data_IF_953615454328
#
_entry.id   IF_953615454328
#
_cell.length_a   1.000
_cell.length_b   1.000
_cell.length_c   1.000
_cell.angle_alpha   90.00
_cell.angle_beta   90.00
_cell.angle_gamma   90.00
#
_symmetry.space_group_name_H-M   'P 1'
#
loop_
_entity.id
_entity.type
_entity.pdbx_description
1 polymer ?
#
# COMPACT_ATOMS: atom_id res chain seq x y z
N UNK A 1 22.46 -47.72 46.24
CA UNK A 1 22.36 -47.61 44.71
C UNK A 1 20.46 -47.35 44.71
N UNK A 2 19.47 -48.49 45.00
CA UNK A 2 18.37 -48.30 44.87
C UNK A 2 17.65 -46.84 44.92
N UNK A 3 17.82 -46.46 46.27
CA UNK A 3 17.37 -44.75 46.39
C UNK A 3 17.50 -43.95 45.31
N UNK A 4 18.87 -44.24 44.75
CA UNK A 4 19.34 -42.81 43.45
C UNK A 4 18.20 -43.38 42.27
N UNK A 5 18.78 -44.73 42.12
CA UNK A 5 18.03 -45.39 41.11
C UNK A 5 16.50 -44.71 41.11
N UNK A 6 15.82 -44.77 42.22
CA UNK A 6 14.12 -44.04 42.79
C UNK A 6 14.10 -42.92 42.07
N UNK A 7 15.25 -41.89 42.60
CA UNK A 7 15.44 -40.38 42.88
C UNK A 7 15.34 -40.15 40.96
N UNK A 8 15.95 -40.96 40.14
CA UNK A 8 16.70 -40.98 39.00
C UNK A 8 14.71 -40.92 37.88
N UNK A 9 14.26 -42.60 38.63
CA UNK A 9 12.94 -42.69 38.11
C UNK A 9 12.30 -41.29 38.09
N UNK A 10 11.83 -40.97 39.28
CA UNK A 10 11.17 -39.81 39.82
C UNK A 10 11.25 -38.45 39.03
N UNK A 11 12.34 -38.31 39.06
CA UNK A 11 12.82 -37.14 38.17
C UNK A 11 12.77 -37.37 36.83
N UNK A 12 12.69 -38.17 35.79
CA UNK A 12 12.30 -38.62 34.76
C UNK A 12 10.83 -39.01 34.26
N UNK A 13 10.03 -39.12 35.68
CA UNK A 13 8.72 -38.97 35.15
C UNK A 13 8.17 -37.82 35.38
N UNK A 14 8.48 -37.03 36.11
CA UNK A 14 8.45 -35.32 36.45
C UNK A 14 8.94 -34.42 35.32
N UNK A 15 9.82 -35.19 34.28
CA UNK A 15 9.97 -34.40 32.93
C UNK A 15 9.41 -34.82 32.15
N UNK A 16 9.20 -36.05 31.47
CA UNK A 16 7.67 -36.56 31.02
C UNK A 16 6.06 -36.12 31.34
N UNK A 17 5.97 -35.16 32.36
CA UNK A 17 4.51 -34.98 32.31
C UNK A 17 4.82 -33.32 32.10
N UNK A 18 5.89 -32.70 32.33
CA UNK A 18 6.13 -31.14 32.36
C UNK A 18 6.56 -30.53 30.80
N UNK A 19 6.49 -31.44 29.60
CA UNK A 19 6.61 -31.38 28.58
C UNK A 19 5.10 -30.94 27.71
N UNK A 20 4.84 -29.52 28.35
CA UNK A 20 3.61 -29.06 27.48
C UNK A 20 4.06 -29.25 25.84
N UNK A 21 3.23 -30.22 25.09
CA UNK A 21 3.36 -30.16 23.57
C UNK A 21 3.47 -28.53 23.35
N UNK A 22 5.22 -28.39 22.88
CA UNK A 22 5.31 -27.28 21.93
C UNK A 22 4.24 -27.29 21.15
N UNK A 23 3.79 -26.49 20.57
CA UNK A 23 3.34 -26.51 19.20
C UNK A 23 4.32 -26.38 18.22
N UNK A 24 5.00 -26.73 17.13
CA UNK A 24 5.89 -26.55 16.42
C UNK A 24 5.74 -25.48 15.83
N UNK A 25 6.16 -23.90 15.70
CA UNK A 25 5.70 -22.91 14.86
C UNK A 25 6.43 -23.27 13.49
N UNK A 26 6.46 -24.70 13.30
CA UNK A 26 6.74 -25.11 11.65
C UNK A 26 7.11 -27.00 11.93
N UNK A 27 5.78 -26.91 11.38
CA UNK A 27 5.66 -28.29 11.43
C UNK A 27 6.20 -29.51 10.35
N UNK A 28 7.13 -28.76 9.25
CA UNK A 28 7.73 -28.84 7.96
C UNK A 28 9.14 -28.76 8.13
N UNK A 29 9.34 -28.20 9.32
CA UNK A 29 10.98 -27.56 9.55
C UNK A 29 12.19 -27.27 8.96
N UNK A 30 11.36 -26.60 8.01
CA UNK A 30 11.88 -25.53 7.02
C UNK A 30 12.96 -24.25 8.21
N UNK A 31 12.25 -24.01 9.61
CA UNK A 31 12.73 -23.22 10.31
C UNK A 31 14.36 -23.40 10.81
N UNK A 32 14.33 -24.85 10.67
CA UNK A 32 15.52 -25.17 11.22
C UNK A 32 16.92 -24.80 10.74
N UNK A 33 16.51 -24.54 9.28
CA UNK A 33 17.76 -24.09 8.32
C UNK A 33 17.20 -22.30 8.23
N UNK A 34 16.31 -21.86 8.03
CA UNK A 34 15.79 -20.62 7.88
C UNK A 34 15.54 -19.98 8.89
N UNK A 35 16.37 -19.83 10.35
CA UNK A 35 15.74 -19.13 11.32
C UNK A 35 17.47 -18.51 11.59
N UNK A 36 18.27 -18.43 10.82
CA UNK A 36 19.46 -18.20 10.70
C UNK A 36 19.64 -16.49 9.91
N UNK A 37 19.98 -15.67 11.37
CA UNK A 37 20.61 -14.01 10.40
C UNK A 37 21.24 -14.10 9.01
N UNK A 38 22.01 -15.04 9.29
CA UNK A 38 23.43 -14.47 8.28
C UNK A 38 23.01 -15.66 6.99
N UNK A 39 22.18 -16.50 6.94
CA UNK A 39 21.31 -17.25 5.89
C UNK A 39 20.71 -16.23 4.32
N UNK A 40 21.65 -16.47 3.28
CA UNK A 40 21.78 -15.96 2.51
C UNK A 40 22.68 -16.26 0.91
N UNK A 41 22.77 -15.52 -0.07
CA UNK A 41 23.80 -16.10 -1.21
C UNK A 41 23.86 -14.33 -1.77
N UNK A 42 24.72 -14.67 -2.49
CA UNK A 42 25.26 -13.29 -3.34
C UNK A 42 24.78 -14.18 -5.07
N UNK A 43 24.06 -13.26 -5.70
CA UNK A 43 23.78 -13.98 -6.80
C UNK A 43 24.93 -13.72 -7.83
N UNK A 44 24.96 -13.98 -9.16
CA UNK A 44 25.54 -13.94 -10.14
C UNK A 44 26.07 -12.40 -10.25
N UNK A 45 24.64 -11.63 -10.50
CA UNK A 45 24.74 -10.20 -10.40
C UNK A 45 25.11 -9.26 -9.19
N UNK A 46 25.59 -9.75 -7.95
CA UNK A 46 26.03 -9.34 -7.14
C UNK A 46 25.22 -8.69 -6.25
N UNK A 47 24.11 -9.01 -6.54
CA UNK A 47 22.89 -8.63 -5.87
C UNK A 47 22.62 -10.01 -4.28
N UNK A 48 22.91 -9.27 -2.71
CA UNK A 48 22.65 -9.89 -1.89
C UNK A 48 21.21 -10.26 -1.69
N UNK A 49 21.11 -11.40 -1.64
CA UNK A 49 19.67 -12.26 -0.82
C UNK A 49 19.79 -12.90 0.49
N UNK A 50 18.61 -12.31 1.01
CA UNK A 50 18.26 -13.18 2.62
C UNK A 50 17.48 -13.93 2.57
N UNK A 51 17.31 -15.42 3.10
CA UNK A 51 16.28 -16.09 3.59
C UNK A 51 15.91 -16.40 5.13
N UNK A 52 16.24 -15.65 5.68
CA UNK A 52 16.57 -15.28 7.35
C UNK A 52 15.04 -15.51 7.28
N UNK A 53 14.24 -16.38 8.31
CA UNK A 53 12.76 -15.54 8.69
C UNK A 53 13.23 -15.37 10.15
N UNK A 54 12.60 -14.52 11.19
CA UNK A 54 12.60 -14.33 12.31
C UNK A 54 11.28 -15.05 12.90
N UNK A 55 11.77 -15.96 13.87
CA UNK A 55 10.61 -16.75 14.25
C UNK A 55 9.83 -15.93 15.64
N UNK A 56 9.94 -14.98 16.17
CA UNK A 56 8.81 -14.29 17.12
C UNK A 56 8.21 -13.39 16.08
N UNK A 57 8.78 -12.77 15.20
CA UNK A 57 7.71 -12.17 14.32
C UNK A 57 7.09 -12.61 13.31
N UNK A 58 7.55 -13.91 12.54
CA UNK A 58 6.71 -15.09 11.69
C UNK A 58 5.23 -15.44 12.50
N UNK A 59 5.81 -15.71 13.71
CA UNK A 59 4.74 -16.49 14.65
C UNK A 59 3.53 -15.77 14.40
N UNK A 60 3.79 -14.29 14.58
CA UNK A 60 2.58 -13.34 15.25
C UNK A 60 2.23 -12.35 13.51
N UNK A 61 1.86 -12.94 12.80
CA UNK A 61 1.87 -12.87 11.10
C UNK A 61 0.95 -13.70 10.96
N UNK A 62 -0.20 -13.14 9.54
CA UNK A 62 -1.29 -14.03 9.25
C UNK A 62 -0.93 -15.28 8.49
N UNK A 63 0.48 -15.61 8.18
CA UNK A 63 0.72 -16.46 7.55
C UNK A 63 1.46 -17.60 8.29
N UNK A 64 1.45 -17.33 9.93
CA UNK A 64 2.39 -18.54 10.57
C UNK A 64 1.45 -19.48 10.60
N UNK A 65 0.56 -19.65 10.13
CA UNK A 65 -0.68 -20.93 10.03
C UNK A 65 -0.91 -21.38 8.80
N UNK A 66 0.02 -20.99 8.15
CA UNK A 66 -0.15 -21.59 6.71
C UNK A 66 1.40 -22.33 6.51
N UNK A 67 1.39 -23.66 6.00
CA UNK A 67 2.66 -24.51 5.88
C UNK A 67 3.27 -23.78 4.60
N UNK A 68 4.51 -23.96 5.06
CA UNK A 68 5.57 -23.22 4.35
C UNK A 68 5.64 -23.65 2.64
N UNK A 69 5.10 -25.13 2.23
CA UNK A 69 4.84 -25.61 1.48
C UNK A 69 3.44 -25.21 0.53
N UNK A 70 2.41 -24.77 1.07
CA UNK A 70 1.35 -24.52 0.83
C UNK A 70 1.74 -23.29 -0.04
N UNK A 71 2.68 -22.42 -0.12
CA UNK A 71 3.41 -21.31 -1.08
C UNK A 71 4.28 -21.23 -1.69
N UNK A 72 5.25 -22.50 -0.73
CA UNK A 72 6.47 -22.65 -1.68
C UNK A 72 6.19 -24.29 -2.27
N UNK A 73 5.21 -24.39 -3.44
CA UNK A 73 4.74 -25.71 -3.65
C UNK A 73 5.52 -26.75 -4.03
N UNK A 74 6.64 -25.78 -4.85
CA UNK A 74 7.95 -26.37 -5.90
C UNK A 74 9.10 -27.05 -4.63
N UNK A 75 8.64 -27.30 -3.03
CA UNK A 75 9.54 -27.98 -2.82
C UNK A 75 9.16 -29.44 -1.97
N UNK A 76 9.74 -30.16 -2.79
CA UNK A 76 9.45 -31.74 -2.56
C UNK A 76 10.27 -32.49 -1.78
N UNK A 77 11.87 -31.95 -1.17
CA UNK A 77 12.56 -32.68 -0.97
C UNK A 77 13.55 -31.72 0.34
N UNK A 78 14.34 -31.98 1.54
CA UNK A 78 15.17 -31.27 2.21
C UNK A 78 16.57 -31.65 2.67
N UNK A 79 17.98 -31.20 2.11
CA UNK A 79 17.65 -30.02 2.15
C UNK A 79 16.85 -29.70 0.15
N UNK A 80 16.01 -28.62 -0.01
CA UNK A 80 15.70 -28.42 -0.84
C UNK A 80 16.44 -28.02 -2.14
N UNK A 81 16.07 -27.71 -3.19
CA UNK A 81 16.91 -27.70 -4.60
C UNK A 81 16.82 -25.75 -4.91
N UNK A 82 17.64 -25.73 -5.66
CA UNK A 82 18.01 -24.10 -6.18
C UNK A 82 16.47 -23.67 -6.48
N UNK A 83 15.99 -22.58 -5.57
CA UNK A 83 14.56 -21.82 -6.19
C UNK A 83 14.72 -21.20 -7.16
N UNK A 84 13.98 -21.69 -8.11
CA UNK A 84 14.26 -20.62 -9.38
C UNK A 84 13.27 -19.75 -9.89
N UNK A 85 12.09 -20.01 -9.51
CA UNK A 85 10.39 -19.02 -9.46
C UNK A 85 10.42 -19.08 -8.16
N UNK A 86 10.12 -17.80 -7.72
CA UNK A 86 9.62 -17.75 -6.11
C UNK A 86 7.96 -17.44 -6.45
N UNK A 87 7.28 -17.54 -4.76
CA UNK A 87 5.94 -18.02 -4.72
C UNK A 87 5.30 -16.53 -5.49
N UNK A 88 4.00 -17.36 -6.10
CA UNK A 88 2.90 -16.48 -6.63
C UNK A 88 2.40 -15.68 -5.61
N UNK A 89 1.33 -15.07 -5.59
CA UNK A 89 0.40 -14.71 -5.07
C UNK A 89 -1.16 -15.75 -5.57
N UNK A 90 -0.96 -16.04 -6.54
CA UNK A 90 -1.91 -16.86 -7.27
C UNK A 90 -2.11 -18.15 -6.91
N UNK A 91 -0.90 -18.50 -6.01
CA UNK A 91 -0.61 -19.94 -5.35
C UNK A 91 -1.68 -20.68 -4.42
N UNK A 92 -2.08 -21.55 -4.47
CA UNK A 92 -2.64 -22.04 -3.36
C UNK A 92 -1.88 -21.84 -2.20
N UNK A 93 -3.22 -20.90 -1.20
CA UNK A 93 -2.22 -20.74 0.09
C UNK A 93 -2.56 -21.45 1.12
N UNK A 94 -4.12 -22.20 1.35
CA UNK A 94 -4.66 -22.92 2.44
C UNK A 94 -4.67 -24.05 2.37
N UNK A 95 -4.10 -25.19 2.08
CA UNK A 95 -4.26 -26.24 1.81
C UNK A 95 -4.96 -26.81 2.25
N UNK A 96 -5.80 -26.64 3.43
CA UNK A 96 -6.86 -26.98 4.21
C UNK A 96 -8.26 -26.58 3.73
N UNK A 97 -8.95 -27.17 3.08
CA UNK A 97 -10.00 -27.74 2.81
C UNK A 97 -11.58 -26.41 3.22
N UNK A 98 -11.89 -25.42 2.92
CA UNK A 98 -12.81 -24.62 3.56
C UNK A 98 -14.31 -25.27 4.02
N UNK A 99 -14.60 -25.59 5.02
CA UNK A 99 -15.27 -26.25 5.45
C UNK A 99 -17.02 -25.93 4.53
N UNK A 100 -17.13 -24.32 3.88
CA UNK A 100 -18.10 -23.88 3.40
C UNK A 100 -18.19 -24.07 2.06
N UNK A 101 -17.04 -23.91 1.50
CA UNK A 101 -16.59 -23.83 -0.18
C UNK A 101 -16.68 -25.31 -0.17
N UNK A 102 -16.16 -26.19 0.63
CA UNK A 102 -15.31 -27.20 -0.46
C UNK A 102 -13.73 -27.24 -1.24
N UNK A 103 -13.31 -25.78 -1.15
CA UNK A 103 -12.42 -25.67 -1.80
C UNK A 103 -11.26 -24.94 -1.38
N UNK A 104 -9.81 -25.05 -2.23
CA UNK A 104 -8.86 -24.35 -1.28
C UNK A 104 -8.95 -23.13 -1.30
N UNK A 105 -7.86 -21.78 -0.98
CA UNK A 105 -8.08 -20.47 -0.83
C UNK A 105 -6.88 -20.30 -1.98
N UNK A 106 -7.04 -19.42 -3.01
CA UNK A 106 -6.20 -18.83 -3.96
C UNK A 106 -6.50 -17.42 -4.22
N UNK A 107 -5.56 -16.50 -4.94
CA UNK A 107 -5.98 -15.12 -5.25
C UNK A 107 -6.32 -15.30 -6.62
N UNK A 108 -6.45 -16.46 -7.58
CA UNK A 108 -6.50 -16.73 -8.64
C UNK A 108 -7.43 -15.97 -9.93
N UNK A 109 -8.63 -15.79 -9.33
CA UNK A 109 -9.65 -14.83 -9.51
C UNK A 109 -9.02 -12.91 -9.79
N UNK A 110 -8.22 -13.05 -8.84
CA UNK A 110 -7.49 -11.47 -8.80
C UNK A 110 -6.46 -11.39 -9.22
N UNK A 111 -5.72 -12.04 -9.64
CA UNK A 111 -4.62 -12.77 -10.72
C UNK A 111 -5.07 -12.25 -12.24
N UNK A 112 -6.05 -13.31 -12.45
CA UNK A 112 -6.61 -13.13 -14.07
C UNK A 112 -7.25 -11.96 -14.35
N UNK A 113 -7.63 -10.90 -13.46
CA UNK A 113 -7.48 -9.69 -13.91
C UNK A 113 -6.80 -8.88 -13.60
N UNK A 114 -5.87 -8.33 -12.55
CA UNK A 114 -4.34 -8.24 -12.66
C UNK A 114 -4.20 -8.14 -14.32
N UNK A 115 -3.43 -9.46 -14.36
CA UNK A 115 -2.72 -10.08 -15.45
C UNK A 115 -3.04 -8.88 -16.57
N UNK A 116 -4.60 -8.57 -16.76
CA UNK A 116 -5.38 -8.07 -17.87
C UNK A 116 -5.15 -6.77 -17.67
N UNK A 117 -5.01 -5.87 -16.97
CA UNK A 117 -4.86 -4.82 -16.19
C UNK A 117 -3.34 -4.08 -17.08
N UNK A 118 -3.19 -2.58 -17.77
CA UNK A 118 -1.77 -2.18 -17.94
C UNK A 118 -0.59 -2.32 -17.10
N UNK A 119 -0.82 -2.57 -15.63
CA UNK A 119 0.35 -2.72 -14.56
C UNK A 119 0.54 -4.54 -14.48
N UNK A 120 -0.31 -5.14 -14.88
CA UNK A 120 -0.32 -6.70 -15.08
C UNK A 120 1.25 -7.35 -15.79
N UNK A 121 1.92 -7.72 -14.29
CA UNK A 121 3.02 -8.41 -15.15
C UNK A 121 3.38 -10.29 -14.36
N UNK A 122 3.97 -10.80 -15.00
CA UNK A 122 4.67 -11.84 -14.17
C UNK A 122 5.94 -11.43 -13.37
N UNK A 123 5.54 -12.43 -12.16
CA UNK A 123 6.99 -12.08 -11.46
C UNK A 123 8.30 -12.28 -12.02
N UNK A 124 8.48 -13.43 -12.80
CA UNK A 124 9.58 -14.01 -13.20
C UNK A 124 9.21 -14.91 -14.58
N UNK A 125 9.94 -14.83 -15.81
CA UNK A 125 10.67 -13.70 -16.41
C UNK A 125 9.94 -12.52 -16.80
N UNK A 126 10.02 -11.88 -15.86
CA UNK A 126 9.64 -10.41 -16.38
C UNK A 126 10.62 -9.82 -17.28
N UNK A 127 10.02 -9.31 -18.53
CA UNK A 127 10.66 -9.06 -20.20
C UNK A 127 10.86 -7.24 -19.79
N UNK A 128 12.13 -7.42 -20.39
CA UNK A 128 12.62 -5.68 -20.41
C UNK A 128 11.91 -4.71 -20.01
N UNK A 129 10.57 -4.30 -20.52
CA UNK A 129 9.48 -3.03 -20.21
C UNK A 129 8.53 -4.22 -19.23
N UNK A 130 8.09 -5.32 -18.95
CA UNK A 130 7.90 -5.43 -17.50
C UNK A 130 8.48 -5.59 -16.42
N UNK A 131 9.65 -5.38 -16.31
CA UNK A 131 10.51 -5.15 -15.22
C UNK A 131 10.43 -3.48 -14.50
N UNK A 132 9.59 -2.83 -15.23
CA UNK A 132 9.10 -1.62 -14.65
C UNK A 132 7.82 -1.38 -14.30
N UNK A 133 6.80 -2.35 -14.25
CA UNK A 133 5.73 -3.01 -13.57
C UNK A 133 5.44 -3.26 -12.23
N UNK A 134 4.76 -2.89 -11.75
CA UNK A 134 4.39 -3.50 -10.11
C UNK A 134 4.06 -4.27 -10.28
N UNK A 135 4.81 -5.41 -8.84
CA UNK A 135 3.84 -7.06 -8.89
C UNK A 135 3.14 -6.35 -7.13
N UNK A 136 1.98 -7.57 -7.04
CA UNK A 136 1.43 -7.59 -5.94
C UNK A 136 2.09 -7.23 -4.68
N UNK A 137 2.94 -7.52 -4.77
CA UNK A 137 3.81 -7.01 -2.94
C UNK A 137 4.46 -5.55 -2.94
N UNK A 138 4.06 -4.59 -4.02
CA UNK A 138 4.77 -3.60 -4.28
C UNK A 138 3.25 -2.51 -3.90
N UNK A 139 2.10 -3.03 -4.19
CA UNK A 139 0.52 -1.94 -3.89
C UNK A 139 0.25 -3.21 -2.41
N UNK A 140 0.41 -4.56 -2.31
CA UNK A 140 0.19 -4.58 -0.98
C UNK A 140 0.98 -5.11 -0.10
N UNK A 141 1.39 -4.48 0.91
CA UNK A 141 2.96 -4.45 1.97
C UNK A 141 2.45 -5.04 3.26
N UNK A 142 2.56 -6.01 3.72
CA UNK A 142 2.39 -6.34 5.52
C UNK A 142 3.46 -6.08 5.75
N UNK A 143 3.38 -4.66 6.70
CA UNK A 143 4.31 -4.14 7.98
C UNK A 143 4.50 -5.09 8.79
N UNK A 144 5.56 -5.80 8.49
CA UNK A 144 6.13 -6.14 9.97
C UNK A 144 5.81 -5.58 11.27
N UNK A 145 5.66 -4.35 11.80
CA UNK A 145 5.42 -3.70 12.97
C UNK A 145 3.97 -2.66 12.58
N UNK A 146 2.99 -2.74 13.64
CA UNK A 146 1.92 -2.01 13.42
C UNK A 146 2.20 -0.63 14.07
N UNK A 147 2.02 0.25 13.77
CA UNK A 147 2.63 1.58 14.21
C UNK A 147 1.63 1.92 15.90
N UNK A 148 2.36 2.51 16.53
CA UNK A 148 2.19 2.46 17.71
C UNK A 148 0.37 3.52 18.08
N UNK A 149 0.21 4.21 16.88
CA UNK A 149 -1.02 4.85 16.62
C UNK A 149 -2.02 3.55 16.28
N UNK A 150 -2.05 2.95 16.07
CA UNK A 150 -2.79 1.51 16.46
C UNK A 150 -2.61 0.79 16.82
N UNK A 151 -2.25 0.75 18.47
CA UNK A 151 -1.88 -0.31 19.35
C UNK A 151 -3.10 -0.19 20.19
N UNK A 152 -3.81 0.47 20.71
CA UNK A 152 -5.42 0.46 20.96
C UNK A 152 -6.14 0.26 19.97
N UNK A 153 -6.80 -1.21 20.24
CA UNK A 153 -8.07 -1.46 19.31
C UNK A 153 -9.38 -0.63 19.18
N UNK A 154 -9.47 0.09 20.60
CA UNK A 154 -10.78 1.28 20.50
C UNK A 154 -10.48 2.43 19.86
N UNK A 155 -9.35 2.97 20.00
CA UNK A 155 -8.84 4.04 19.06
C UNK A 155 -8.44 3.62 17.56
N UNK A 156 -8.22 2.58 17.34
CA UNK A 156 -8.10 2.20 15.35
C UNK A 156 -8.73 1.13 15.44
N UNK A 157 -9.45 0.49 14.70
CA UNK A 157 -9.68 -0.68 13.81
C UNK A 157 -8.62 -1.64 13.65
N UNK A 158 -7.57 -0.95 12.98
CA UNK A 158 -6.34 -1.78 12.20
C UNK A 158 -5.54 -2.55 13.37
N UNK A 159 -5.80 -2.06 14.95
CA UNK A 159 -4.92 -3.01 15.65
C UNK A 159 -4.84 -4.14 15.57
N UNK A 160 -3.22 -4.24 16.45
CA UNK A 160 -3.02 -5.74 16.42
C UNK A 160 -3.95 -6.48 17.41
N UNK A 161 -4.65 -6.04 18.41
CA UNK A 161 -5.75 -6.61 19.11
C UNK A 161 -7.07 -6.68 18.71
N UNK A 162 -7.91 -7.21 19.03
CA UNK A 162 -9.45 -7.17 19.28
C UNK A 162 -9.79 -6.36 20.55
N UNK A 163 -11.07 -5.68 19.92
CA UNK A 163 -11.69 -4.82 21.15
C UNK A 163 -11.93 -5.54 21.74
N UNK A 164 -12.14 -5.74 23.19
CA UNK A 164 -12.15 -6.62 24.13
C UNK A 164 -13.79 -7.14 24.35
N UNK A 165 -14.39 -6.43 23.95
CA UNK A 165 -15.97 -6.37 23.99
C UNK A 165 -16.91 -7.33 22.99
N UNK A 166 -16.03 -7.21 21.62
CA UNK A 166 -16.09 -7.92 20.94
C UNK A 166 -15.82 -9.30 20.64
N UNK A 167 -14.49 -9.15 20.93
CA UNK A 167 -14.31 -10.87 21.48
C UNK A 167 -14.75 -11.58 22.36
N UNK A 168 -15.30 -10.87 23.73
CA UNK A 168 -16.33 -11.87 24.46
C UNK A 168 -17.21 -11.90 23.74
N UNK A 169 -18.04 -11.41 23.08
CA UNK A 169 -19.40 -12.11 21.83
C UNK A 169 -18.91 -12.78 21.45
N UNK A 170 -17.76 -12.89 20.67
CA UNK A 170 -17.59 -14.25 20.10
C UNK A 170 -17.12 -15.35 21.16
N UNK A 171 -16.66 -15.14 22.27
CA UNK A 171 -15.92 -16.58 23.18
C UNK A 171 -18.15 -17.03 24.03
N UNK A 172 -18.92 -16.28 24.05
CA UNK A 172 -19.88 -16.85 23.86
C UNK A 172 -20.33 -18.30 23.49
N UNK A 173 -19.85 -18.22 22.17
CA UNK A 173 -19.72 -19.81 21.14
C UNK A 173 -18.10 -20.26 21.27
N UNK A 174 -17.43 -19.53 21.21
CA UNK A 174 -15.87 -20.15 20.60
C UNK A 174 -15.22 -20.27 22.16
N UNK A 175 -15.07 -20.99 23.20
CA UNK A 175 -14.58 -20.86 23.89
C UNK A 175 -13.14 -20.88 23.56
N UNK A 176 -12.26 -20.74 22.68
CA UNK A 176 -10.90 -20.54 22.83
C UNK A 176 -10.68 -19.71 22.51
N UNK A 177 -10.36 -18.40 23.08
CA UNK A 177 -10.14 -16.85 23.28
C UNK A 177 -8.82 -17.00 21.83
N UNK A 178 -7.60 -17.18 22.36
CA UNK A 178 -6.36 -17.36 20.78
C UNK A 178 -7.45 -17.24 19.61
N UNK A 179 -8.67 -18.72 19.05
CA UNK A 179 -8.87 -18.97 18.22
C UNK A 179 -9.98 -17.46 17.75
N UNK A 180 -10.23 -16.80 18.61
CA UNK A 180 -11.35 -15.97 18.51
C UNK A 180 -10.72 -14.77 17.55
N UNK A 181 -9.29 -14.41 18.77
CA UNK A 181 -8.11 -13.35 18.16
C UNK A 181 -7.55 -13.57 16.65
N UNK A 182 -7.65 -15.10 16.85
CA UNK A 182 -6.45 -15.23 15.35
C UNK A 182 -7.33 -15.25 14.24
N UNK A 183 -8.64 -15.92 14.14
CA UNK A 183 -9.38 -15.60 12.99
C UNK A 183 -9.82 -14.10 12.98
N UNK A 184 -10.36 -13.62 13.97
CA UNK A 184 -10.74 -11.65 13.63
C UNK A 184 -9.44 -11.31 12.92
N UNK A 185 -8.39 -11.41 13.58
CA UNK A 185 -7.27 -10.62 12.94
C UNK A 185 -7.16 -10.87 11.52
N UNK A 186 -7.02 -11.96 11.42
CA UNK A 186 -6.66 -12.61 10.02
C UNK A 186 -8.04 -12.03 8.88
N UNK A 187 -9.35 -11.92 9.21
CA UNK A 187 -9.88 -11.30 8.58
C UNK A 187 -9.92 -9.87 8.53
N UNK A 188 -9.90 -8.79 9.83
CA UNK A 188 -9.90 -8.06 10.28
C UNK A 188 -8.46 -7.43 9.47
N UNK A 189 -7.35 -7.66 9.25
CA UNK A 189 -6.15 -7.43 8.98
C UNK A 189 -6.47 -7.38 6.90
N UNK A 190 -7.42 -8.35 6.38
CA UNK A 190 -8.04 -7.84 4.85
C UNK A 190 -8.84 -7.05 4.88
N UNK A 191 -9.65 -6.32 5.75
CA UNK A 191 -10.48 -5.75 5.93
C UNK A 191 -10.01 -4.39 5.84
N UNK A 192 -9.36 -4.00 6.89
CA UNK A 192 -8.83 -2.44 7.79
C UNK A 192 -7.53 -2.12 6.95
N UNK A 193 -6.73 -3.12 6.96
CA UNK A 193 -5.40 -2.94 6.97
C UNK A 193 -5.03 -2.50 5.39
N UNK A 194 -5.82 -3.10 4.14
CA UNK A 194 -5.36 -2.91 2.97
C UNK A 194 -6.22 -1.89 2.45
N UNK A 195 -6.99 -0.85 3.44
CA UNK A 195 -7.34 0.19 3.14
C UNK A 195 -6.52 1.37 3.02
N UNK A 196 -5.90 2.18 2.58
CA UNK A 196 -5.77 3.14 2.29
C UNK A 196 -6.48 4.61 2.56
N UNK A 197 -6.15 5.48 2.54
CA UNK A 197 -6.27 7.15 2.86
C UNK A 197 -6.59 7.61 1.01
N UNK A 198 -6.81 8.27 0.89
CA UNK A 198 -7.16 8.71 -0.53
C UNK A 198 -5.54 9.59 -0.79
N UNK A 199 -4.80 9.60 0.35
CA UNK A 199 -3.50 10.53 0.47
C UNK A 199 -2.40 9.47 0.11
N UNK A 200 -2.68 8.14 0.97
CA UNK A 200 -1.62 7.01 0.38
C UNK A 200 -1.69 6.63 -0.49
N UNK A 201 -3.11 6.59 -1.48
CA UNK A 201 -3.10 6.03 -2.71
C UNK A 201 -2.60 6.85 -3.34
N UNK A 202 -2.60 7.94 -3.50
CA UNK A 202 -1.80 9.34 -4.81
C UNK A 202 -0.68 9.07 -4.64
N UNK A 203 0.11 8.90 -3.22
CA UNK A 203 1.52 8.89 -2.89
C UNK A 203 1.72 7.22 -3.18
N UNK A 204 1.32 6.12 -3.28
CA UNK A 204 1.71 4.96 -4.04
C UNK A 204 1.96 5.17 -5.87
N UNK A 205 0.80 5.93 -5.99
CA UNK A 205 1.00 5.67 -7.80
C UNK A 205 2.10 7.08 -8.04
N UNK A 206 2.28 8.25 -7.37
CA UNK A 206 3.62 8.99 -7.32
C UNK A 206 4.29 8.76 -7.81
N UNK A 207 4.96 7.13 -6.72
CA UNK A 207 6.26 6.74 -6.83
C UNK A 207 6.83 6.77 -8.43
N UNK A 208 5.91 6.00 -9.14
CA UNK A 208 6.02 5.59 -10.61
C UNK A 208 6.15 6.69 -11.38
N UNK A 209 4.23 7.61 -11.39
CA UNK A 209 3.34 8.38 -11.99
C UNK A 209 3.99 10.18 -12.01
N UNK A 210 4.82 9.72 -11.09
CA UNK A 210 5.39 11.25 -11.00
C UNK A 210 6.52 11.23 -10.45
N UNK A 211 7.60 10.00 -11.24
CA UNK A 211 8.96 9.74 -10.84
C UNK A 211 9.53 10.64 -12.15
N UNK A 212 10.08 11.71 -12.15
CA UNK A 212 11.10 11.90 -13.83
C UNK A 212 11.84 10.80 -14.27
N UNK A 213 13.18 10.38 -13.39
CA UNK A 213 13.72 9.59 -13.35
C UNK A 213 13.14 7.97 -13.99
N UNK A 214 11.80 7.90 -13.44
CA UNK A 214 11.05 6.59 -13.97
C UNK A 214 10.04 6.39 -15.57
N UNK A 215 9.67 7.92 -15.88
CA UNK A 215 9.78 8.47 -16.59
C UNK A 215 10.39 8.26 -18.11
N UNK A 216 11.69 8.81 -17.66
CA UNK A 216 12.93 8.89 -18.57
C UNK A 216 13.43 7.24 -19.13
N UNK A 217 13.25 6.57 -18.08
CA UNK A 217 14.05 5.18 -18.23
C UNK A 217 12.85 4.36 -18.77
N UNK A 218 11.72 4.72 -18.62
CA UNK A 218 10.52 4.08 -19.42
C UNK A 218 9.72 4.47 -20.70
N UNK A 219 10.40 5.92 -20.88
CA UNK A 219 10.41 6.45 -22.72
C UNK A 219 12.08 6.28 -23.35
N UNK A 220 13.10 5.56 -22.73
CA UNK A 220 13.89 4.62 -23.73
C UNK A 220 13.19 3.56 -23.76
N UNK A 221 12.94 2.97 -23.30
CA UNK A 221 12.76 1.53 -22.88
C UNK A 221 11.20 1.16 -24.52
N UNK A 222 10.76 2.66 -24.19
CA UNK A 222 9.42 2.13 -25.19
C UNK A 222 10.39 2.72 -26.49
N UNK A 223 11.09 3.57 -26.92
CA UNK A 223 11.82 3.91 -27.79
C UNK A 223 12.91 2.71 -28.37
N UNK A 224 13.39 2.40 -27.50
CA UNK A 224 14.24 0.98 -27.76
C UNK A 224 13.33 -0.30 -28.56
N UNK A 225 12.36 -0.47 -28.37
CA UNK A 225 10.57 -0.86 -28.66
C UNK A 225 9.94 -0.68 -29.78
N UNK A 226 10.01 0.60 -30.45
CA UNK A 226 9.95 1.34 -31.53
C UNK A 226 8.71 1.81 -30.98
N UNK A 227 8.17 1.80 -29.69
CA UNK A 227 6.90 2.43 -28.73
C UNK A 227 7.14 4.02 -28.32
N UNK A 228 5.96 4.58 -28.76
CA UNK A 228 5.85 5.94 -27.65
C UNK A 228 5.11 6.02 -26.18
N UNK A 229 5.54 6.89 -25.38
CA UNK A 229 4.38 6.77 -24.01
C UNK A 229 3.71 7.27 -24.83
N UNK A 230 2.83 7.50 -23.94
CA UNK A 230 1.23 8.80 -24.70
C UNK A 230 1.50 10.22 -23.17
N UNK A 231 1.25 11.04 -24.17
CA UNK A 231 1.30 12.80 -23.64
C UNK A 231 0.96 12.46 -22.03
N UNK A 232 -0.06 11.64 -21.91
CA UNK A 232 -0.65 11.67 -20.65
C UNK A 232 -0.26 10.97 -19.09
N UNK A 233 0.64 10.24 -20.19
CA UNK A 233 1.45 9.36 -18.80
C UNK A 233 2.87 10.38 -18.30
N UNK A 234 3.47 11.16 -19.13
CA UNK A 234 4.47 11.93 -18.31
C UNK A 234 4.04 13.34 -17.49
N UNK A 235 3.00 13.82 -18.03
CA UNK A 235 2.08 14.36 -16.70
C UNK A 235 1.18 14.14 -15.46
N UNK A 236 1.45 12.62 -15.66
CA UNK A 236 0.01 12.12 -14.71
C UNK A 236 0.48 12.43 -13.25
N UNK A 237 1.65 12.26 -12.60
CA UNK A 237 1.60 13.18 -11.21
C UNK A 237 1.10 14.40 -10.77
N UNK A 238 1.56 15.40 -11.37
CA UNK A 238 2.04 16.70 -11.78
C UNK A 238 0.42 17.31 -11.96
N UNK A 239 -0.28 17.32 -13.05
CA UNK A 239 -1.47 17.37 -13.54
C UNK A 239 -2.11 17.05 -12.90
N UNK A 240 -2.22 15.76 -11.39
CA UNK A 240 -3.40 15.51 -10.76
C UNK A 240 -3.29 16.20 -9.35
N UNK A 241 -2.17 16.64 -8.99
CA UNK A 241 -1.84 17.74 -8.14
C UNK A 241 -2.14 18.95 -8.48
N UNK A 242 -1.85 19.79 -9.19
CA UNK A 242 -2.16 20.79 -9.70
C UNK A 242 -4.17 21.03 -9.71
N UNK A 243 -4.93 19.81 -10.13
CA UNK A 243 -5.88 19.59 -10.03
C UNK A 243 -6.94 20.55 -9.17
N UNK A 244 -8.22 20.82 -9.01
CA UNK A 244 -9.05 20.43 -7.03
C UNK A 244 -8.64 20.12 -6.60
N UNK A 245 -9.05 18.29 -6.97
CA UNK A 245 -9.06 17.12 -6.08
C UNK A 245 -7.46 16.98 -5.50
N UNK A 246 -6.37 17.58 -6.11
CA UNK A 246 -5.10 17.69 -5.59
C UNK A 246 -4.71 18.18 -4.60
N UNK A 247 -5.40 19.34 -4.80
CA UNK A 247 -5.08 20.81 -4.28
C UNK A 247 -5.47 20.56 -3.04
N UNK A 248 -6.86 20.13 -2.83
CA UNK A 248 -7.91 20.25 -1.77
C UNK A 248 -7.07 18.79 -1.06
N UNK A 249 -6.65 17.75 -1.23
CA UNK A 249 -5.83 16.97 -0.59
C UNK A 249 -4.73 17.44 0.10
N UNK A 250 -3.58 18.46 -0.90
CA UNK A 250 -2.65 19.30 0.14
C UNK A 250 -2.77 19.82 0.74
N UNK A 251 -3.80 20.44 0.74
CA UNK A 251 -4.61 21.55 2.25
C UNK A 251 -5.31 20.65 3.25
N UNK A 252 -4.79 19.55 3.07
CA UNK A 252 -5.50 18.35 4.30
C UNK A 252 -7.10 17.91 4.23
N UNK A 253 -7.35 17.91 3.31
CA UNK A 253 -9.05 17.51 2.83
C UNK A 253 -8.95 15.93 2.85
N UNK A 254 -9.47 15.28 3.91
CA UNK A 254 -9.32 13.26 4.12
C UNK A 254 -10.08 12.73 3.06
N UNK A 255 -10.56 13.65 1.93
CA UNK A 255 -11.75 12.45 0.91
C UNK A 255 -12.03 13.08 -0.02
N UNK A 256 -10.78 13.70 -0.73
CA UNK A 256 -10.45 14.27 -1.79
C UNK A 256 -10.83 12.83 -2.80
N UNK A 257 -11.12 12.93 -4.28
CA UNK A 257 -11.37 12.08 -5.09
C UNK A 257 -9.71 11.89 -6.09
N UNK A 258 -8.99 10.65 -5.75
CA UNK A 258 -7.66 10.24 -5.76
C UNK A 258 -7.88 8.97 -7.30
N UNK A 259 -6.37 8.59 -7.73
CA UNK A 259 -6.47 8.14 -8.67
C UNK A 259 -6.84 6.91 -8.96
N UNK A 260 -7.74 6.11 -8.14
CA UNK A 260 -8.71 4.67 -7.43
C UNK A 260 -10.12 5.51 -8.16
N UNK A 261 -10.29 6.60 -7.56
CA UNK A 261 -11.83 7.18 -7.93
C UNK A 261 -11.98 7.54 -9.29
N UNK A 262 -11.47 7.70 -9.91
CA UNK A 262 -11.14 7.66 -11.53
C UNK A 262 -10.82 6.37 -12.49
N UNK A 263 -10.02 5.67 -11.86
CA UNK A 263 -8.88 4.63 -12.59
C UNK A 263 -9.92 3.31 -12.18
N UNK A 264 -10.42 2.82 -11.51
CA UNK A 264 -11.19 1.71 -10.84
C UNK A 264 -12.73 2.44 -10.95
N UNK A 265 -13.50 1.10 -10.54
CA UNK A 265 -15.49 1.22 -10.81
C UNK A 265 -15.48 1.21 -9.20
N UNK A 266 -16.61 1.91 -9.05
CA UNK A 266 -17.65 1.94 -7.84
C UNK A 266 -17.87 -0.01 -7.61
N UNK A 267 -18.11 -0.56 -8.78
CA UNK A 267 -18.97 -1.80 -8.77
C UNK A 267 -17.90 -2.58 -8.60
N UNK A 268 -18.16 -3.96 -7.50
CA UNK A 268 -16.98 -4.70 -6.87
C UNK A 268 -15.29 -3.75 -7.44
N UNK A 269 -15.17 -2.70 -5.99
CA UNK A 269 -14.24 -1.82 -6.35
C UNK A 269 -12.70 -2.79 -5.82
N UNK A 270 -13.06 -3.31 -5.07
CA UNK A 270 -12.02 -4.44 -4.34
C UNK A 270 -11.44 -5.21 -5.68
N UNK A 271 -12.15 -5.86 -6.36
CA UNK A 271 -11.79 -6.01 -8.34
C UNK A 271 -11.52 -5.42 -8.87
N UNK A 272 -11.91 -4.33 -8.99
CA UNK A 272 -11.62 -3.20 -10.15
C UNK A 272 -10.58 -2.83 -10.03
N UNK A 273 -10.00 -2.59 -8.41
CA UNK A 273 -8.82 -1.71 -7.96
C UNK A 273 -7.56 -2.52 -8.70
N UNK A 274 -7.57 -3.91 -9.14
CA UNK A 274 -6.50 -4.36 -9.67
C UNK A 274 -6.95 -4.66 -11.61
N UNK A 275 -8.12 -3.76 -11.69
CA UNK A 275 -8.42 -3.80 -13.36
C UNK A 275 -8.30 -2.96 -13.96
N UNK A 276 -6.98 -2.03 -14.01
CA UNK A 276 -6.74 -0.62 -14.17
C UNK A 276 -6.80 -0.67 -15.74
N UNK A 277 -7.43 -0.34 -16.76
CA UNK A 277 -7.25 -0.40 -17.97
C UNK A 277 -6.78 1.05 -18.48
N UNK A 278 -6.39 1.20 -20.02
CA UNK A 278 -5.75 2.17 -20.25
C UNK A 278 -7.28 3.36 -20.90
N UNK A 279 -7.16 4.46 -20.64
CA UNK A 279 -8.34 5.40 -21.42
C UNK A 279 -8.83 5.19 -22.73
N UNK A 280 -8.06 4.29 -23.52
CA UNK A 280 -8.15 3.91 -25.30
C UNK A 280 -9.09 2.36 -24.72
N UNK A 281 -9.32 1.81 -23.89
CA UNK A 281 -10.49 0.41 -23.87
C UNK A 281 -11.35 0.85 -23.44
N UNK A 282 -12.75 0.66 -24.25
CA UNK A 282 -14.32 1.24 -24.44
C UNK A 282 -14.41 0.10 -22.73
N UNK A 283 -14.17 -0.40 -22.00
CA UNK A 283 -14.22 -0.97 -20.74
C UNK A 283 -13.31 0.07 -19.65
N UNK A 284 -12.81 0.78 -19.84
CA UNK A 284 -11.92 1.76 -18.65
C UNK A 284 -13.39 2.62 -18.45
N UNK A 285 -13.01 2.97 -16.84
CA UNK A 285 -13.85 3.65 -16.47
C UNK A 285 -13.50 5.57 -16.96
N UNK A 286 -12.49 5.16 -17.49
CA UNK A 286 -11.41 6.80 -17.80
C UNK A 286 -11.89 6.80 -19.44
N UNK A 287 -12.61 5.49 -20.29
CA UNK A 287 -12.64 6.58 -21.43
C UNK A 287 -13.56 7.50 -21.45
N UNK A 288 -13.54 7.97 -23.03
CA UNK A 288 -14.24 9.51 -23.02
C UNK A 288 -15.52 8.89 -22.66
N UNK A 289 -16.15 7.83 -23.57
CA UNK A 289 -17.43 7.56 -23.21
C UNK A 289 -17.98 7.29 -21.95
N UNK A 290 -17.37 7.18 -20.93
CA UNK A 290 -17.28 6.88 -19.37
C UNK A 290 -17.02 7.81 -18.56
N UNK A 291 -16.19 8.67 -18.93
CA UNK A 291 -15.85 9.19 -17.61
C UNK A 291 -16.87 10.32 -16.90
N UNK A 292 -18.12 10.61 -17.67
CA UNK A 292 -19.00 11.88 -17.33
C UNK A 292 -19.75 10.83 -15.96
N UNK A 293 -19.98 9.29 -16.43
CA UNK A 293 -20.27 8.50 -15.22
C UNK A 293 -19.65 8.55 -13.81
N UNK A 294 -18.70 8.85 -13.98
CA UNK A 294 -17.26 8.48 -13.31
C UNK A 294 -17.44 9.83 -11.65
N UNK A 295 -17.67 11.39 -12.71
CA UNK A 295 -17.86 12.66 -12.12
C UNK A 295 -19.36 12.54 -11.45
N UNK A 296 -19.80 12.11 -12.19
CA UNK A 296 -21.77 11.89 -11.33
C UNK A 296 -21.54 11.07 -10.83
N UNK A 297 -20.56 10.28 -9.80
CA UNK A 297 -20.62 9.24 -8.96
C UNK A 297 -20.66 10.05 -7.60
N UNK A 298 -19.80 11.01 -7.41
CA UNK A 298 -20.08 12.31 -6.38
C UNK A 298 -20.52 13.79 -6.63
N UNK A 299 -20.73 14.41 -7.87
CA UNK A 299 -21.76 15.54 -8.41
C UNK A 299 -22.46 15.06 -8.97
N UNK A 300 -23.96 15.28 -8.56
CA UNK A 300 -24.84 14.91 -9.02
C UNK A 300 -25.01 15.91 -9.78
N UNK A 301 -25.64 15.43 -11.36
CA UNK A 301 -25.76 15.94 -12.20
C UNK A 301 -24.90 16.33 -13.28
N UNK A 302 -23.92 15.67 -13.11
CA UNK A 302 -22.34 16.13 -14.10
C UNK A 302 -22.54 14.91 -15.48
N UNK A 303 -23.02 15.79 -16.42
CA UNK A 303 -23.20 15.38 -17.87
C UNK A 303 -21.95 15.42 -18.38
N UNK A 304 -22.05 14.87 -19.86
CA UNK A 304 -20.54 15.19 -20.52
C UNK A 304 -19.91 16.41 -20.37
N UNK A 305 -20.37 17.46 -20.46
CA UNK A 305 -19.61 18.82 -20.63
C UNK A 305 -18.48 18.85 -19.20
N UNK A 306 -19.38 18.45 -17.94
CA UNK A 306 -18.82 18.22 -16.84
C UNK A 306 -17.40 17.86 -16.90
N UNK A 307 -17.76 16.65 -17.17
CA UNK A 307 -15.87 15.57 -16.86
C UNK A 307 -14.94 16.72 -18.33
N UNK A 308 -15.28 17.55 -19.01
CA UNK A 308 -14.24 18.75 -19.66
C UNK A 308 -13.64 19.59 -18.66
N UNK A 309 -13.96 20.01 -17.63
CA UNK A 309 -14.01 20.69 -16.58
C UNK A 309 -12.56 20.99 -15.82
N UNK A 310 -12.49 19.56 -15.29
CA UNK A 310 -11.39 18.98 -14.63
C UNK A 310 -10.51 17.64 -15.04
N UNK A 311 -10.35 18.91 -16.32
CA UNK A 311 -8.69 17.32 -16.85
C UNK A 311 -7.86 16.95 -15.89
N UNK A 312 -7.23 15.87 -16.20
CA UNK A 312 -6.25 15.42 -15.75
C UNK A 312 -5.35 14.63 -16.37
N UNK A 313 -3.99 14.58 -16.00
CA UNK A 313 -3.06 13.39 -17.47
C UNK A 313 -2.95 14.89 -18.50
N UNK A 314 -2.97 15.81 -18.38
CA UNK A 314 -2.22 17.03 -19.77
C UNK A 314 -1.24 17.73 -19.20
N UNK A 315 -0.89 18.57 -19.79
CA UNK A 315 0.43 19.19 -19.66
C UNK A 315 -0.39 20.62 -19.70
N UNK A 316 -0.43 21.69 -18.84
CA UNK A 316 -0.93 22.80 -18.55
C UNK A 316 -0.18 23.95 -19.62
N UNK A 317 0.77 23.91 -20.02
CA UNK A 317 1.62 24.67 -21.07
C UNK A 317 1.02 24.60 -22.77
N UNK A 318 1.09 23.23 -22.64
CA UNK A 318 0.54 22.81 -24.34
C UNK A 318 -0.97 22.96 -24.40
N UNK A 319 -1.45 22.44 -23.56
CA UNK A 319 -2.79 21.85 -23.53
C UNK A 319 -3.87 22.91 -23.40
N UNK A 320 -3.66 23.51 -22.66
CA UNK A 320 -4.49 24.93 -21.51
C UNK A 320 -3.40 26.24 -21.88
N UNK A 321 -2.92 26.40 -22.80
CA UNK A 321 -2.01 27.97 -22.63
C UNK A 321 -2.70 28.90 -22.15
N UNK A 322 -3.85 29.42 -22.10
CA UNK A 322 -4.58 30.46 -22.23
C UNK A 322 -4.16 30.60 -20.32
N UNK A 323 -5.69 29.58 -20.14
CA UNK A 323 -5.19 29.07 -18.32
C UNK A 323 -3.95 29.22 -17.87
N UNK A 324 -2.80 28.82 -18.10
CA UNK A 324 -1.63 28.79 -17.93
C UNK A 324 -1.03 29.84 -17.60
N UNK A 325 -1.18 30.77 -18.61
CA UNK A 325 -0.48 32.07 -18.23
C UNK A 325 -1.57 33.33 -17.49
N UNK A 326 -2.77 32.92 -17.36
CA UNK A 326 -3.84 34.13 -16.43
C UNK A 326 -3.33 33.00 -15.06
N UNK A 327 -3.41 32.01 -14.64
CA UNK A 327 -2.76 31.29 -13.63
C UNK A 327 -1.30 32.22 -13.11
N UNK A 328 -0.47 31.93 -14.35
CA UNK A 328 0.34 32.04 -14.04
C UNK A 328 0.60 33.73 -13.55
N UNK A 329 -0.10 34.55 -14.11
CA UNK A 329 -0.47 36.38 -13.81
C UNK A 329 -0.88 36.06 -12.51
N UNK A 330 -2.15 35.81 -12.35
CA UNK A 330 -2.65 36.21 -10.97
C UNK A 330 -1.90 35.51 -9.99
N UNK A 331 -0.89 34.62 -9.93
CA UNK A 331 0.13 33.98 -9.14
C UNK A 331 0.93 34.92 -8.66
N UNK A 332 2.15 35.65 -9.97
CA UNK A 332 2.82 36.60 -9.51
C UNK A 332 1.91 38.04 -9.34
N UNK A 333 0.76 38.23 -9.34
CA UNK A 333 -0.08 40.13 -8.97
C UNK A 333 0.11 39.37 -7.58
N UNK A 334 -0.70 38.50 -6.66
CA UNK A 334 -1.02 38.16 -5.98
C UNK A 334 0.26 38.34 -4.79
N UNK A 335 0.94 37.41 -5.36
CA UNK A 335 2.51 37.26 -4.90
C UNK A 335 3.42 38.75 -4.13
N UNK A 336 3.19 39.39 -5.59
CA UNK A 336 3.60 40.50 -5.01
C UNK A 336 2.72 41.71 -4.45
N UNK A 337 1.58 41.79 -4.66
CA UNK A 337 0.66 42.27 -3.57
C UNK A 337 1.02 41.95 -2.38
N UNK A 338 0.76 40.61 -2.04
CA UNK A 338 1.50 40.04 -0.83
C UNK A 338 2.99 40.55 -0.07
N UNK A 339 3.50 40.61 -1.04
CA UNK A 339 5.24 41.04 -0.98
C UNK A 339 4.88 42.13 0.05
N UNK A 340 4.50 43.19 -1.27
CA UNK A 340 4.35 44.51 -0.91
C UNK A 340 4.00 45.24 0.43
N UNK A 341 3.09 44.17 0.93
CA UNK A 341 1.73 44.63 1.99
C UNK A 341 2.83 44.11 3.08
N UNK A 342 3.35 43.03 2.85
CA UNK A 342 4.16 42.85 4.26
C UNK A 342 5.89 43.73 4.44
N UNK A 343 6.05 44.03 3.13
CA UNK A 343 7.31 44.95 3.23
C UNK A 343 6.42 46.22 4.23
N UNK A 344 5.78 46.41 3.45
CA UNK A 344 5.24 48.19 3.99
C UNK A 344 4.90 48.00 5.73
N UNK A 345 4.36 47.06 5.56
CA UNK A 345 3.91 46.80 7.78
C UNK A 345 5.13 46.14 8.41
N UNK A 346 6.77 45.82 7.66
CA UNK A 346 7.99 45.51 8.11
C UNK A 346 8.33 47.39 8.64
N UNK A 347 8.38 47.42 6.93
CA UNK A 347 8.94 49.08 7.41
C UNK A 347 8.38 49.77 8.37
N UNK A 348 7.10 49.87 8.31
CA UNK A 348 6.05 50.62 9.34
C UNK A 348 6.48 50.53 10.77
N UNK A 349 6.49 48.83 11.22
CA UNK A 349 6.66 48.10 12.54
C UNK A 349 8.30 48.50 13.00
N UNK A 350 9.66 48.94 11.77
CA UNK A 350 10.97 49.17 12.51
C UNK A 350 10.72 51.00 12.16
N UNK A 351 10.17 51.54 11.72
CA UNK A 351 9.80 52.43 12.15
C UNK A 351 9.69 53.24 13.20
N UNK A 352 8.48 52.35 14.16
CA UNK A 352 7.83 52.75 15.17
C UNK A 352 8.84 52.24 16.16
N UNK A 353 9.53 51.12 16.24
CA UNK A 353 10.28 50.51 17.11
C UNK A 353 11.55 51.55 17.33
N UNK A 354 12.38 52.17 16.00
CA UNK A 354 13.43 53.35 16.05
C UNK A 354 12.49 54.49 16.86
N UNK A 355 11.13 55.55 16.47
CA UNK A 355 10.99 55.78 17.19
C UNK A 355 10.97 55.50 18.89
N UNK A 356 10.32 54.80 19.36
CA UNK A 356 10.66 53.89 20.45
C UNK A 356 11.95 54.31 21.25
N UNK A 357 12.85 53.41 20.67
CA UNK A 357 14.62 53.83 20.66
C UNK A 357 15.15 55.51 20.62
N UNK A 358 14.55 56.17 20.06
CA UNK A 358 15.25 57.53 20.36
C UNK A 358 14.18 58.38 21.14
N UNK A 359 13.30 57.39 22.06
CA UNK A 359 12.47 58.70 22.79
C UNK A 359 11.40 59.38 22.32
N UNK A 360 10.92 59.23 21.23
CA UNK A 360 9.41 60.11 20.48
C UNK A 360 8.39 58.78 20.46
N UNK A 361 8.04 57.74 20.87
CA UNK A 361 6.89 57.00 20.89
C UNK A 361 6.64 57.20 22.38
N UNK A 362 5.30 57.06 22.38
CA UNK A 362 4.56 56.76 24.00
C UNK A 362 3.88 55.25 23.29
N UNK A 363 4.18 54.01 24.19
CA UNK A 363 3.37 52.95 23.72
C UNK A 363 1.90 53.50 24.21
N UNK A 364 1.14 54.02 23.49
CA UNK A 364 -0.58 53.91 23.91
C UNK A 364 -0.78 52.75 24.31
N UNK A 365 -1.38 52.46 25.86
CA UNK A 365 -1.99 51.60 26.23
C UNK A 365 -3.74 51.64 26.22
N UNK A 366 -3.45 50.45 25.40
CA UNK A 366 -4.97 49.89 24.99
C UNK A 366 -4.89 48.53 25.77
#
# INVERSE_FOLDING_TARGET
MKRFVYILFVIALVFQYGVKTADAADDENCLMCHKYIKMGRITEEGERRYYYINEPIFSKTVHSRVKCRDCHSYIEKLPHDPVKEGVTCNSRCHSIQNPATKKDFDHQNIYDVYMKSVHGREKVPATKTDKNKPYCTFCHTNPLYIPATYANPDDDPRSEKIPTDLADRCDVCHQKREFVEHRYLHTARRILNVKRSPREVVQLCLICHGSKEFLERHERVAKEEGKHLGEKFISAGESYLRSFHGSFMKLGWEKPANCLSCHADNKNYFLSVHDIRSAKDPKSTTHPDNRHKVCARCHEGAGKNFSKIDEVHYNPHENHPIEYYVENFFFWLTSGAFFALISLITLDHHRRMWDVIRGKGHFGSH
#
